data_IF_146812279585
#
_entry.id   IF_146812279585
#
_cell.length_a   1.000
_cell.length_b   1.000
_cell.length_c   1.000
_cell.angle_alpha   90.00
_cell.angle_beta   90.00
_cell.angle_gamma   90.00
#
_symmetry.space_group_name_H-M   'P 1'
#
loop_
_entity.id
_entity.type
_entity.pdbx_description
1 polymer ?
#
# COMPACT_ATOMS: atom_id res chain seq x y z
N UNK A 1 -27.55 -37.39 1.85
CA UNK A 1 -26.72 -36.79 1.79
C UNK A 1 -27.20 -35.04 2.43
N UNK A 2 -27.53 -34.15 3.22
CA UNK A 2 -27.86 -32.88 3.06
C UNK A 2 -26.42 -32.01 2.34
N UNK A 3 -27.14 -31.60 1.53
CA UNK A 3 -25.67 -30.30 1.01
C UNK A 3 -24.89 -29.17 1.98
N UNK A 4 -23.53 -29.53 1.75
CA UNK A 4 -23.09 -29.05 3.01
C UNK A 4 -23.20 -27.24 2.78
N UNK A 5 -23.53 -26.71 4.00
CA UNK A 5 -23.59 -24.87 4.17
C UNK A 5 -22.38 -24.17 3.41
N UNK A 6 -22.76 -23.78 2.93
CA UNK A 6 -21.39 -22.12 2.94
C UNK A 6 -20.67 -21.78 3.45
N UNK A 7 -20.67 -21.56 4.90
CA UNK A 7 -19.84 -21.99 6.09
C UNK A 7 -19.07 -23.13 5.88
N UNK A 8 -19.21 -24.12 5.84
CA UNK A 8 -18.87 -25.22 5.99
C UNK A 8 -17.44 -25.49 4.94
N UNK A 9 -18.37 -24.99 3.31
CA UNK A 9 -17.56 -25.01 1.79
C UNK A 9 -16.27 -24.06 2.25
N UNK A 10 -16.66 -22.56 3.16
CA UNK A 10 -15.43 -21.88 3.04
C UNK A 10 -14.32 -22.36 4.69
N UNK A 11 -14.73 -23.15 5.37
CA UNK A 11 -13.37 -23.33 5.94
C UNK A 11 -12.92 -24.44 5.68
N UNK A 12 -13.34 -24.98 4.32
CA UNK A 12 -12.54 -25.94 3.41
C UNK A 12 -11.62 -25.41 2.18
N UNK A 13 -12.42 -24.26 1.44
CA UNK A 13 -11.69 -23.94 0.43
C UNK A 13 -10.77 -22.42 0.38
N UNK A 14 -10.80 -21.81 2.02
CA UNK A 14 -10.14 -20.56 1.69
C UNK A 14 -8.70 -21.04 2.27
N UNK A 15 -8.90 -21.54 3.46
CA UNK A 15 -7.44 -22.22 4.04
C UNK A 15 -6.52 -22.14 3.40
N UNK A 16 -6.33 -22.93 2.05
CA UNK A 16 -5.41 -23.45 1.33
C UNK A 16 -4.90 -22.08 0.46
N UNK A 17 -5.46 -21.04 0.27
CA UNK A 17 -5.86 -19.94 -0.68
C UNK A 17 -4.46 -18.55 0.55
N UNK A 18 -4.55 -19.09 1.67
CA UNK A 18 -3.63 -17.97 2.71
C UNK A 18 -2.38 -18.33 2.39
N UNK A 19 -1.90 -17.14 1.79
CA UNK A 19 -0.35 -17.10 1.52
C UNK A 19 0.87 -17.46 3.11
N UNK A 20 1.46 -18.60 2.69
CA UNK A 20 2.31 -18.80 3.43
C UNK A 20 3.74 -17.20 4.46
N UNK A 21 3.55 -17.63 5.61
CA UNK A 21 4.23 -16.75 5.73
C UNK A 21 5.73 -16.65 5.41
N UNK A 22 6.17 -17.83 4.87
CA UNK A 22 7.63 -18.17 4.54
C UNK A 22 7.97 -17.37 3.65
N UNK A 23 7.13 -17.02 2.15
CA UNK A 23 6.75 -15.82 1.52
C UNK A 23 7.45 -14.26 2.21
N UNK A 24 7.02 -14.33 2.99
CA UNK A 24 7.88 -13.13 3.99
C UNK A 24 9.43 -13.09 4.15
N UNK A 25 9.82 -14.21 4.27
CA UNK A 25 11.52 -14.29 4.53
C UNK A 25 12.28 -14.00 3.13
N UNK A 26 13.12 -13.37 3.08
CA UNK A 26 14.11 -12.69 1.50
C UNK A 26 14.39 -13.83 1.48
N UNK A 27 15.44 -14.20 2.48
CA UNK A 27 16.70 -15.41 2.41
C UNK A 27 16.63 -16.67 2.75
N UNK A 28 14.92 -16.70 2.50
CA UNK A 28 15.01 -18.79 2.38
C UNK A 28 15.82 -19.56 1.48
N UNK A 29 16.86 -20.39 2.25
CA UNK A 29 17.46 -21.25 1.99
C UNK A 29 17.22 -22.34 1.76
N UNK A 30 15.86 -22.98 2.82
CA UNK A 30 15.89 -23.90 2.97
C UNK A 30 14.99 -25.02 1.93
N UNK A 31 15.92 -26.04 1.41
CA UNK A 31 15.38 -26.51 0.23
C UNK A 31 13.57 -27.29 0.90
N UNK A 32 13.57 -27.36 1.76
CA UNK A 32 12.08 -28.52 2.28
C UNK A 32 11.30 -27.38 1.96
N UNK A 33 11.52 -26.20 2.50
CA UNK A 33 10.96 -24.88 2.79
C UNK A 33 10.60 -24.53 1.04
N UNK A 34 11.08 -24.38 0.56
CA UNK A 34 11.19 -23.82 -0.72
C UNK A 34 10.24 -25.22 -1.58
N UNK A 35 10.40 -26.82 -1.81
CA UNK A 35 9.61 -27.79 -2.09
C UNK A 35 8.51 -27.07 -1.81
N UNK A 36 8.17 -26.73 -0.17
CA UNK A 36 6.51 -27.19 0.06
C UNK A 36 5.70 -25.81 -0.19
N UNK A 37 6.47 -24.82 -0.81
CA UNK A 37 6.07 -23.16 -1.25
C UNK A 37 5.93 -23.71 -2.98
N UNK A 38 6.65 -24.32 -3.34
CA UNK A 38 6.38 -24.74 -5.05
C UNK A 38 4.87 -25.38 -4.66
N UNK A 39 4.75 -26.94 -4.27
CA UNK A 39 4.21 -27.62 -3.76
C UNK A 39 2.73 -26.02 -4.08
N UNK A 40 2.66 -25.74 -3.13
CA UNK A 40 1.28 -24.87 -2.91
C UNK A 40 1.24 -23.95 -3.44
N UNK A 41 1.90 -23.14 -4.21
CA UNK A 41 1.88 -22.45 -5.85
C UNK A 41 1.25 -23.33 -6.45
N UNK A 42 1.32 -24.50 -6.70
CA UNK A 42 1.11 -25.26 -7.93
C UNK A 42 -0.73 -25.93 -7.45
N UNK A 43 -0.94 -25.58 -6.52
CA UNK A 43 -2.30 -26.15 -5.67
C UNK A 43 -3.00 -24.75 -5.71
N UNK A 44 -2.20 -23.71 -5.93
CA UNK A 44 -3.22 -22.44 -5.95
C UNK A 44 -4.01 -21.90 -6.94
N UNK A 45 -3.63 -22.19 -8.56
CA UNK A 45 -4.45 -22.00 -9.35
C UNK A 45 -5.97 -22.83 -9.32
N UNK A 46 -5.28 -24.15 -8.78
CA UNK A 46 -6.78 -25.19 -8.90
C UNK A 46 -8.23 -24.77 -7.45
N UNK A 47 -7.52 -24.37 -6.39
CA UNK A 47 -7.91 -24.02 -5.39
C UNK A 47 -8.51 -22.55 -5.83
N UNK A 48 -8.34 -21.43 -6.46
CA UNK A 48 -8.99 -20.66 -7.04
C UNK A 48 -9.79 -20.88 -8.16
N UNK A 49 -9.65 -21.59 -9.04
CA UNK A 49 -10.98 -21.96 -9.82
C UNK A 49 -12.07 -23.07 -8.58
N UNK A 50 -11.45 -23.54 -7.92
CA UNK A 50 -13.01 -24.11 -7.46
C UNK A 50 -13.57 -22.93 -6.65
N UNK A 51 -13.45 -21.88 -6.00
CA UNK A 51 -13.59 -20.78 -5.61
C UNK A 51 -14.63 -19.95 -6.61
N UNK A 52 -13.80 -19.70 -7.52
CA UNK A 52 -14.54 -19.28 -8.42
C UNK A 52 -15.50 -20.17 -9.02
N UNK A 53 -15.58 -21.35 -9.06
CA UNK A 53 -16.69 -21.93 -9.88
C UNK A 53 -18.15 -22.43 -8.67
N UNK A 54 -18.05 -22.15 -7.37
CA UNK A 54 -18.48 -22.12 -5.94
C UNK A 54 -19.44 -20.26 -6.42
N UNK A 55 -18.49 -18.96 -6.40
CA UNK A 55 -18.67 -18.06 -6.28
C UNK A 55 -19.88 -18.21 -7.35
N UNK A 56 -19.66 -18.70 -8.68
CA UNK A 56 -20.87 -18.36 -9.85
C UNK A 56 -22.06 -19.28 -9.63
N UNK A 57 -21.64 -20.71 -8.97
CA UNK A 57 -23.04 -21.44 -8.18
C UNK A 57 -24.19 -20.52 -7.53
N UNK A 58 -23.24 -19.95 -6.33
CA UNK A 58 -23.79 -19.53 -5.52
C UNK A 58 -24.78 -17.97 -5.88
N UNK A 59 -24.28 -17.12 -6.67
CA UNK A 59 -24.87 -16.25 -7.49
C UNK A 59 -24.61 -14.88 -6.65
N UNK A 60 -23.08 -14.25 -7.12
CA UNK A 60 -22.31 -13.44 -5.85
C UNK A 60 -23.60 -12.70 -5.07
N UNK A 61 -24.31 -12.19 -5.51
CA UNK A 61 -25.44 -11.25 -4.96
C UNK A 61 -26.13 -11.45 -4.07
N UNK A 62 -26.28 -12.70 -3.55
CA UNK A 62 -26.87 -13.28 -2.34
C UNK A 62 -25.61 -13.64 -1.17
N UNK A 63 -24.22 -13.09 -1.41
CA UNK A 63 -22.92 -13.25 -0.53
C UNK A 63 -23.53 -12.05 0.38
N UNK A 64 -23.42 -12.43 1.85
CA UNK A 64 -23.41 -11.76 3.02
C UNK A 64 -22.43 -10.71 2.99
N UNK A 65 -22.20 -9.51 3.37
CA UNK A 65 -21.16 -8.88 3.42
C UNK A 65 -19.69 -9.30 4.26
N UNK A 66 -19.72 -10.47 4.93
CA UNK A 66 -19.00 -11.04 6.18
C UNK A 66 -18.26 -12.35 5.22
N UNK A 67 -19.10 -12.90 3.96
CA UNK A 67 -19.06 -13.29 3.20
C UNK A 67 -17.63 -13.49 1.84
N UNK A 68 -18.33 -12.02 1.27
CA UNK A 68 -17.64 -11.12 0.53
C UNK A 68 -16.21 -10.96 1.07
N UNK A 69 -16.17 -10.26 2.32
CA UNK A 69 -15.39 -9.74 2.84
C UNK A 69 -13.98 -10.89 3.29
N UNK A 70 -14.51 -12.06 3.12
CA UNK A 70 -13.35 -13.52 3.37
C UNK A 70 -12.71 -13.87 2.22
N UNK A 71 -13.73 -13.80 0.99
CA UNK A 71 -13.23 -14.55 -0.27
C UNK A 71 -12.28 -13.14 -0.63
N UNK A 72 -12.62 -12.07 -0.68
CA UNK A 72 -11.56 -10.36 -1.26
C UNK A 72 -10.38 -11.20 -0.44
N UNK A 73 -10.87 -11.05 1.57
CA UNK A 73 -9.34 -11.59 2.36
C UNK A 73 -7.85 -12.44 1.24
N UNK A 74 -8.53 -13.58 0.83
CA UNK A 74 -7.80 -14.56 0.51
C UNK A 74 -7.53 -14.42 -0.91
N UNK A 75 -8.14 -13.47 -1.62
CA UNK A 75 -8.43 -13.20 -3.20
C UNK A 75 -7.07 -11.86 -3.54
N UNK A 76 -7.23 -11.07 -2.89
CA UNK A 76 -6.80 -10.14 -3.27
C UNK A 76 -5.19 -9.89 -3.51
N UNK A 77 -5.03 -11.08 -1.83
CA UNK A 77 -3.24 -11.30 -2.15
C UNK A 77 -2.44 -11.55 -3.61
N UNK A 78 -3.51 -12.14 -4.68
CA UNK A 78 -2.84 -12.40 -5.58
C UNK A 78 -3.13 -11.79 -6.95
N UNK A 79 -3.82 -10.47 -6.70
CA UNK A 79 -3.85 -9.24 -7.95
C UNK A 79 -2.89 -8.33 -7.83
N UNK A 80 -2.15 -8.42 -6.50
CA UNK A 80 -0.43 -7.57 -6.32
C UNK A 80 0.42 -8.22 -6.74
N UNK A 81 1.06 -7.64 -6.55
CA UNK A 81 2.91 -8.31 -6.79
C UNK A 81 3.10 -8.77 -5.83
N UNK A 82 3.88 -9.99 -6.09
CA UNK A 82 4.56 -11.26 -4.90
C UNK A 82 5.35 -12.36 -5.57
N UNK A 83 6.41 -12.83 -5.09
CA UNK A 83 6.99 -14.17 -5.32
C UNK A 83 5.85 -15.19 -5.30
N UNK A 84 4.85 -15.42 -4.68
CA UNK A 84 3.10 -16.03 -4.35
C UNK A 84 2.99 -16.04 -5.34
N UNK A 85 2.59 -15.14 -6.37
CA UNK A 85 1.63 -14.59 -7.72
C UNK A 85 2.30 -15.76 -8.69
N UNK A 86 2.15 -16.23 -9.68
CA UNK A 86 2.23 -16.61 -11.07
C UNK A 86 1.03 -16.21 -11.87
N UNK A 87 1.08 -16.43 -12.95
CA UNK A 87 0.45 -15.36 -14.02
C UNK A 87 -1.04 -16.22 -14.47
N UNK A 88 -1.40 -17.21 -13.55
CA UNK A 88 -2.34 -18.31 -13.87
C UNK A 88 -3.69 -17.87 -12.48
N UNK A 89 -2.79 -17.97 -11.27
CA UNK A 89 -3.36 -17.73 -10.06
C UNK A 89 -3.86 -16.14 -10.10
N UNK A 90 -3.08 -15.24 -10.51
CA UNK A 90 -3.09 -13.83 -10.62
C UNK A 90 -4.33 -13.30 -11.48
N UNK A 91 -4.28 -14.17 -12.89
CA UNK A 91 -5.53 -13.88 -13.79
C UNK A 91 -7.00 -14.72 -12.84
N UNK A 92 -6.85 -15.78 -12.71
CA UNK A 92 -8.07 -16.00 -11.87
C UNK A 92 -8.57 -15.50 -10.76
N UNK A 93 -7.16 -14.82 -9.32
CA UNK A 93 -7.49 -13.72 -8.83
C UNK A 93 -8.61 -12.95 -9.07
N UNK A 94 -7.83 -12.04 -10.27
CA UNK A 94 -8.43 -11.15 -11.07
C UNK A 94 -10.20 -11.37 -11.44
N UNK A 95 -10.24 -12.07 -12.27
CA UNK A 95 -11.21 -12.47 -12.22
C UNK A 95 -12.88 -12.74 -10.97
N UNK A 96 -12.02 -13.32 -10.34
CA UNK A 96 -12.89 -13.19 -8.90
C UNK A 96 -13.33 -12.25 -8.52
N UNK A 97 -12.00 -11.23 -8.24
CA UNK A 97 -12.12 -9.93 -7.82
C UNK A 97 -13.44 -8.77 -8.40
N UNK A 98 -13.37 -9.52 -10.07
CA UNK A 98 -14.04 -8.65 -10.72
C UNK A 98 -15.52 -8.41 -10.43
N UNK A 99 -16.10 -9.92 -9.75
CA UNK A 99 -17.37 -9.81 -8.63
C UNK A 99 -17.40 -8.84 -7.86
N UNK A 100 -16.90 -8.48 -7.43
CA UNK A 100 -17.05 -7.36 -6.16
C UNK A 100 -16.06 -6.21 -6.58
N UNK A 101 -16.23 -6.00 -7.85
CA UNK A 101 -15.25 -4.86 -8.53
C UNK A 101 -16.05 -3.25 -7.74
N UNK A 102 -17.31 -3.54 -6.75
CA UNK A 102 -18.33 -2.49 -6.38
C UNK A 102 -18.22 -2.95 -5.14
N UNK A 103 -17.17 -3.21 -3.76
CA UNK A 103 -17.69 -3.53 -2.83
C UNK A 103 -18.70 -2.09 -2.16
N UNK A 104 -19.62 -2.87 -1.18
CA UNK A 104 -20.77 -1.57 -0.36
C UNK A 104 -19.38 -1.71 1.31
N UNK A 105 -20.00 -0.46 1.74
CA UNK A 105 -19.35 -0.08 2.99
C UNK A 105 -19.24 -1.28 3.91
N UNK A 106 -20.34 -1.55 4.09
CA UNK A 106 -20.64 -3.09 5.45
C UNK A 106 -19.15 -4.20 4.75
N UNK A 107 -18.75 -4.21 3.48
CA UNK A 107 -17.97 -5.50 3.15
C UNK A 107 -16.83 -4.81 3.45
N UNK A 108 -16.17 -3.72 2.81
CA UNK A 108 -15.08 -2.74 3.15
C UNK A 108 -14.78 -2.57 5.02
N UNK A 109 -15.89 -2.40 5.75
CA UNK A 109 -15.51 -2.34 7.24
C UNK A 109 -15.19 -3.79 7.19
N UNK A 110 -15.77 -4.36 7.31
CA UNK A 110 -16.06 -5.83 7.87
C UNK A 110 -14.44 -6.07 7.54
N UNK A 111 -13.77 -6.05 5.80
CA UNK A 111 -12.58 -6.28 5.58
C UNK A 111 -11.33 -5.70 6.28
N UNK A 112 -11.55 -4.39 6.56
CA UNK A 112 -10.51 -3.50 7.08
C UNK A 112 -10.57 -3.82 8.10
N UNK A 113 -11.37 -4.15 8.70
CA UNK A 113 -11.75 -4.32 10.38
C UNK A 113 -11.47 -5.93 10.86
N UNK A 114 -11.72 -6.63 10.49
CA UNK A 114 -11.51 -8.34 10.74
C UNK A 114 -10.19 -8.89 9.90
N UNK A 115 -9.64 -8.45 8.74
CA UNK A 115 -8.46 -8.85 8.01
C UNK A 115 -7.54 -8.09 7.88
N UNK A 116 -7.62 -6.92 7.59
CA UNK A 116 -6.29 -5.95 7.65
C UNK A 116 -6.28 -5.48 8.89
N UNK A 117 -7.05 -5.00 9.76
CA UNK A 117 -6.76 -4.23 10.89
C UNK A 117 -5.88 -4.96 12.33
N UNK A 118 -6.23 -6.52 12.58
CA UNK A 118 -5.55 -7.45 13.09
C UNK A 118 -4.40 -7.98 12.62
N UNK A 119 -3.70 -7.69 11.92
CA UNK A 119 -2.93 -7.65 10.88
C UNK A 119 -1.47 -6.67 11.69
N UNK A 120 -1.55 -6.07 11.67
CA UNK A 120 -1.25 -4.33 11.66
C UNK A 120 -1.33 -3.96 13.03
N UNK A 121 -2.09 -4.32 14.09
CA UNK A 121 -2.63 -3.86 15.47
C UNK A 121 -1.68 -3.93 16.22
N UNK A 122 -0.65 -4.92 16.17
CA UNK A 122 0.26 -5.19 17.22
C UNK A 122 1.55 -4.00 16.87
N UNK A 123 1.93 -3.47 16.37
CA UNK A 123 2.81 -2.64 16.35
C UNK A 123 2.25 -0.97 15.31
N UNK A 124 1.03 -0.42 16.45
CA UNK A 124 0.44 0.92 16.18
C UNK A 124 1.20 1.74 15.62
N UNK A 125 0.67 2.72 14.54
CA UNK A 125 1.91 3.71 14.05
C UNK A 125 2.05 5.22 15.29
N UNK A 126 3.72 5.21 15.55
CA UNK A 126 3.71 6.14 16.82
C UNK A 126 3.15 7.61 15.84
N UNK A 127 3.35 8.16 14.71
CA UNK A 127 2.76 9.73 14.44
C UNK A 127 0.62 9.56 14.20
N UNK A 128 0.38 8.42 15.04
CA UNK A 128 -1.15 8.66 14.07
C UNK A 128 -2.45 7.96 15.62
N UNK A 129 -3.52 8.47 15.51
CA UNK A 129 -4.68 8.23 16.57
C UNK A 129 -5.19 6.91 15.80
N UNK A 130 -4.97 5.63 16.05
CA UNK A 130 -5.55 4.87 15.53
C UNK A 130 -7.24 4.77 15.65
N UNK A 131 -7.56 5.40 16.42
CA UNK A 131 -9.19 5.97 16.17
C UNK A 131 -9.90 6.63 15.75
N UNK A 132 -8.77 7.73 14.92
CA UNK A 132 -9.36 8.37 14.52
C UNK A 132 -8.85 8.60 12.90
N UNK A 133 -7.60 8.07 12.94
CA UNK A 133 -6.63 7.88 11.66
C UNK A 133 -6.19 9.60 11.42
N UNK A 134 -6.07 10.15 12.89
CA UNK A 134 -5.42 11.62 12.90
C UNK A 134 -3.83 11.61 13.07
N UNK A 135 -3.09 12.55 12.41
CA UNK A 135 -1.83 12.94 12.64
C UNK A 135 -2.30 13.01 14.30
N UNK A 136 -1.49 12.74 14.69
CA UNK A 136 -0.54 12.79 16.79
C UNK A 136 0.11 14.68 16.13
N UNK A 137 0.42 15.03 17.57
CA UNK A 137 1.11 16.51 17.54
C UNK A 137 2.51 15.34 18.57
N UNK A 138 2.49 14.78 18.40
CA UNK A 138 3.08 14.10 19.34
C UNK A 138 3.64 12.67 19.21
N UNK A 139 4.38 11.98 19.46
CA UNK A 139 4.80 9.93 19.23
C UNK A 139 3.77 9.66 20.01
N UNK A 140 2.87 8.72 20.07
CA UNK A 140 1.85 7.62 21.12
C UNK A 140 3.42 6.86 21.63
N UNK A 141 3.24 6.72 22.46
CA UNK A 141 4.46 5.49 23.44
C UNK A 141 5.85 6.47 23.88
N UNK A 142 5.23 7.75 24.02
CA UNK A 142 6.49 8.07 24.26
C UNK A 142 8.13 8.01 23.94
N UNK A 143 9.12 8.61 24.59
CA UNK A 143 10.60 8.79 23.94
C UNK A 143 10.93 7.16 22.87
N UNK A 144 10.27 6.13 23.17
CA UNK A 144 10.85 5.14 22.88
C UNK A 144 9.98 4.45 21.59
N UNK A 145 8.44 5.30 21.41
CA UNK A 145 7.76 5.04 20.35
C UNK A 145 8.28 4.55 18.72
N UNK A 146 9.14 5.18 18.82
CA UNK A 146 9.99 4.75 16.94
C UNK A 146 10.22 3.28 16.69
N UNK A 147 11.24 3.47 18.35
CA UNK A 147 11.82 1.80 18.47
C UNK A 147 10.87 0.49 18.57
N UNK A 148 9.68 0.62 19.61
CA UNK A 148 8.92 -0.19 19.53
C UNK A 148 7.91 -0.32 18.49
N UNK A 149 7.90 0.48 17.53
CA UNK A 149 7.09 0.36 16.17
C UNK A 149 8.22 -0.25 14.96
N UNK A 150 9.32 -0.32 15.12
CA UNK A 150 10.27 -0.99 13.95
C UNK A 150 10.26 -2.95 15.31
N UNK A 151 10.37 -2.88 16.42
CA UNK A 151 10.32 -4.07 17.23
C UNK A 151 9.09 -5.15 16.89
N UNK A 152 9.68 -6.65 16.15
CA UNK A 152 8.46 -7.52 16.33
C UNK A 152 7.16 -7.10 15.82
N UNK A 153 7.41 -6.79 13.70
CA UNK A 153 6.48 -6.20 13.21
C UNK A 153 5.74 -7.42 12.83
N UNK A 154 5.07 -8.01 13.45
CA UNK A 154 4.01 -9.45 13.23
C UNK A 154 3.15 -9.47 12.12
N UNK A 155 2.62 -7.97 11.24
CA UNK A 155 2.32 -7.78 9.70
C UNK A 155 3.02 -8.30 8.96
N UNK A 156 4.48 -8.41 9.13
CA UNK A 156 4.97 -9.03 8.36
C UNK A 156 5.28 -10.58 7.74
N UNK A 157 4.80 -11.28 8.80
CA UNK A 157 4.24 -12.68 8.72
C UNK A 157 3.04 -12.91 8.23
N UNK A 158 2.74 -12.02 7.12
CA UNK A 158 1.31 -12.00 6.25
C UNK A 158 1.85 -11.37 5.04
N UNK A 159 2.36 -12.35 4.24
CA UNK A 159 3.22 -11.77 2.57
C UNK A 159 1.77 -10.67 1.99
N UNK A 160 0.77 -11.47 1.68
CA UNK A 160 -0.20 -10.56 0.99
C UNK A 160 -1.39 -9.98 1.93
N UNK A 161 -0.40 -9.02 2.72
CA UNK A 161 -1.52 -8.06 3.58
C UNK A 161 -1.26 -6.59 2.73
N UNK A 162 0.23 -6.40 2.32
CA UNK A 162 -0.01 -5.30 1.32
C UNK A 162 -1.20 -5.20 0.37
N UNK A 163 -0.71 -6.49 -0.29
CA UNK A 163 -2.10 -6.39 -1.49
C UNK A 163 -3.62 -5.79 -1.01
N UNK A 164 -3.26 -6.86 -0.19
CA UNK A 164 -5.10 -6.64 0.13
C UNK A 164 -5.09 -5.07 0.49
N UNK A 165 -4.39 -4.40 1.34
CA UNK A 165 -4.40 -3.15 1.63
C UNK A 165 -4.73 -2.28 0.58
N UNK A 166 -3.93 -2.07 -0.89
CA UNK A 166 -3.77 -1.56 -1.95
C UNK A 166 -5.02 -2.32 -2.58
N UNK A 167 -5.63 -3.47 -2.24
CA UNK A 167 -6.95 -3.60 -2.97
C UNK A 167 -8.28 -2.58 -2.26
N UNK A 168 -8.02 -2.85 -0.92
CA UNK A 168 -9.15 -1.92 -0.20
C UNK A 168 -9.51 -0.63 -0.48
N UNK A 169 -7.83 0.22 -0.98
CA UNK A 169 -8.07 1.36 -1.39
C UNK A 169 -7.74 1.70 -2.44
N UNK A 170 -8.41 1.16 -3.23
CA UNK A 170 -8.67 1.08 -4.50
C UNK A 170 -9.86 1.07 -4.88
N UNK A 171 -10.66 0.18 -3.68
CA UNK A 171 -11.92 0.21 -4.04
C UNK A 171 -13.14 1.10 -3.02
N UNK A 172 -12.29 1.89 -2.34
CA UNK A 172 -12.81 3.14 -1.58
C UNK A 172 -13.63 4.34 -2.26
N UNK A 173 -14.87 4.35 -2.48
CA UNK A 173 -15.41 5.20 -2.93
C UNK A 173 -15.05 6.90 -2.33
N UNK A 174 -15.22 7.99 -2.99
CA UNK A 174 -14.60 9.48 -2.25
C UNK A 174 -15.60 9.88 -1.03
N UNK A 175 -16.69 9.41 -1.01
CA UNK A 175 -17.56 9.66 -0.44
C UNK A 175 -17.51 8.90 1.18
N UNK A 176 -17.12 7.93 1.06
CA UNK A 176 -16.56 6.47 2.04
C UNK A 176 -15.52 6.90 2.81
N UNK A 177 -14.56 7.93 2.35
CA UNK A 177 -13.29 8.07 2.95
C UNK A 177 -13.19 8.30 4.51
N UNK A 178 -14.27 9.16 4.88
CA UNK A 178 -14.66 9.12 6.16
C UNK A 178 -15.08 8.45 7.30
N UNK A 179 -15.56 7.64 6.54
CA UNK A 179 -16.34 6.31 7.58
C UNK A 179 -15.17 5.37 7.42
N UNK A 180 -13.95 5.35 6.55
CA UNK A 180 -13.40 3.82 6.81
C UNK A 180 -12.12 4.54 7.14
N UNK A 181 -11.69 6.12 6.81
CA UNK A 181 -10.46 6.34 7.21
C UNK A 181 -9.49 5.91 8.36
N UNK A 182 -9.80 5.63 9.50
CA UNK A 182 -9.40 5.60 10.63
C UNK A 182 -8.78 3.90 10.77
N UNK A 183 -8.86 3.01 9.56
CA UNK A 183 -8.73 2.11 9.34
C UNK A 183 -8.11 1.74 8.14
N UNK A 184 -8.03 2.48 7.44
CA UNK A 184 -7.05 2.45 5.90
C UNK A 184 -6.14 2.91 6.45
N UNK A 185 -6.11 4.09 7.24
CA UNK A 185 -4.42 5.38 7.34
C UNK A 185 -3.73 4.88 8.13
N UNK A 186 -3.74 3.77 9.05
CA UNK A 186 -2.86 3.21 10.43
C UNK A 186 -1.85 2.25 9.24
N UNK A 187 -2.25 1.15 8.62
CA UNK A 187 -1.93 0.25 7.62
C UNK A 187 -1.01 0.95 6.57
N UNK A 188 -1.63 1.86 5.77
CA UNK A 188 -1.16 2.36 4.55
C UNK A 188 0.23 3.66 5.05
N UNK A 189 0.41 3.86 6.29
CA UNK A 189 1.61 4.42 7.42
C UNK A 189 2.58 3.77 7.68
N UNK A 190 1.80 2.56 8.43
CA UNK A 190 2.63 1.44 8.58
C UNK A 190 4.06 0.78 7.40
N UNK A 191 3.20 0.63 6.23
CA UNK A 191 4.00 0.51 5.13
C UNK A 191 4.83 1.24 4.81
N UNK A 192 4.44 2.46 4.69
CA UNK A 192 5.05 3.90 4.44
C UNK A 192 6.40 4.54 4.95
N UNK A 193 6.54 4.03 6.30
CA UNK A 193 7.20 4.65 7.33
C UNK A 193 8.18 3.12 7.73
N UNK A 194 8.00 2.11 7.30
CA UNK A 194 8.43 0.98 7.47
C UNK A 194 10.26 1.13 6.97
N UNK A 195 11.19 0.23 7.65
CA UNK A 195 12.42 0.36 7.68
C UNK A 195 12.89 -0.14 6.22
N UNK A 196 12.29 -1.32 5.66
CA UNK A 196 12.80 -2.06 4.58
C UNK A 196 11.93 -1.08 3.30
N UNK A 197 13.11 -1.07 2.42
CA UNK A 197 12.49 -0.23 1.10
C UNK A 197 11.84 -1.26 0.58
N UNK A 198 11.82 -2.45 0.60
CA UNK A 198 10.15 -3.12 -0.16
C UNK A 198 9.33 -2.74 0.56
N UNK A 199 9.26 -2.53 1.26
CA UNK A 199 7.90 -2.47 2.07
C UNK A 199 7.19 -0.73 1.88
N UNK A 200 8.05 0.05 2.07
CA UNK A 200 8.36 1.45 1.78
C UNK A 200 7.65 1.59 0.17
N UNK A 201 7.90 0.86 -1.08
CA UNK A 201 8.28 0.72 -1.97
C UNK A 201 6.10 0.52 -2.49
N UNK A 202 5.86 -0.29 -1.66
CA UNK A 202 4.28 -0.82 -1.75
C UNK A 202 3.71 0.31 -0.43
N UNK A 203 3.95 0.96 0.16
CA UNK A 203 3.48 1.99 0.81
C UNK A 203 3.19 3.02 -0.01
N UNK A 204 3.89 3.71 -1.07
CA UNK A 204 4.77 4.54 -1.92
C UNK A 204 3.35 4.09 -2.94
N UNK A 205 3.56 3.12 -3.77
CA UNK A 205 2.55 2.46 -4.51
C UNK A 205 0.81 2.83 -4.01
N UNK A 206 0.69 2.40 -2.52
CA UNK A 206 -0.90 2.23 -1.91
C UNK A 206 -0.77 3.75 -2.13
N UNK A 207 0.05 5.03 -1.74
CA UNK A 207 -0.45 6.59 -1.25
C UNK A 207 -0.33 6.60 -2.95
N UNK A 208 0.03 6.48 -4.21
CA UNK A 208 -0.19 6.82 -5.20
C UNK A 208 -1.94 6.26 -5.81
N UNK A 209 -2.44 5.28 -5.24
CA UNK A 209 -3.73 4.65 -6.21
C UNK A 209 -4.86 5.51 -4.75
N UNK A 210 -4.55 6.22 -2.98
CA UNK A 210 -4.69 6.61 -2.22
C UNK A 210 -5.39 7.98 -3.01
N UNK A 211 -3.96 8.89 -3.29
CA UNK A 211 -4.54 10.34 -3.49
C UNK A 211 -5.48 10.20 -5.11
N UNK A 212 -5.94 8.72 -5.73
CA UNK A 212 -6.50 9.53 -6.79
C UNK A 212 -8.29 9.62 -6.34
N UNK A 213 -8.59 9.45 -5.04
CA UNK A 213 -10.03 9.10 -5.21
C UNK A 213 -9.64 10.05 -3.46
N UNK A 214 -9.19 10.37 -2.40
CA UNK A 214 -9.21 10.84 -1.12
C UNK A 214 -9.93 11.71 -1.33
N UNK A 215 -10.78 12.50 -0.41
CA UNK A 215 -10.98 13.63 -0.96
C UNK A 215 -9.96 15.05 0.13
N UNK A 216 -9.36 16.28 -0.69
CA UNK A 216 -8.70 16.78 -0.29
C UNK A 216 -8.76 17.45 1.70
N UNK A 217 -9.92 17.72 1.26
CA UNK A 217 -10.77 17.95 3.11
C UNK A 217 -10.41 17.15 3.61
N UNK A 218 -10.24 15.92 3.55
CA UNK A 218 -9.89 14.62 4.87
C UNK A 218 -8.52 14.40 5.05
N UNK A 219 -7.44 14.42 3.98
CA UNK A 219 -5.82 14.52 4.36
C UNK A 219 -5.67 15.99 5.13
N UNK A 220 -6.40 17.41 4.78
CA UNK A 220 -6.70 18.15 5.45
C UNK A 220 -6.45 18.78 7.11
N UNK A 221 -7.57 18.07 7.50
CA UNK A 221 -8.46 18.02 8.38
C UNK A 221 -7.94 17.36 9.24
N UNK A 222 -7.26 15.90 8.75
CA UNK A 222 -6.39 14.79 9.64
C UNK A 222 -4.91 15.18 9.61
N UNK A 223 -4.79 16.20 8.84
CA UNK A 223 -3.10 16.28 9.02
C UNK A 223 -2.34 15.36 8.05
N UNK A 224 -3.03 14.15 8.03
CA UNK A 224 -1.82 13.23 6.68
C UNK A 224 -1.56 13.75 5.76
N UNK A 225 -1.55 15.37 5.13
CA UNK A 225 -1.26 15.87 4.09
C UNK A 225 0.06 16.23 4.53
N UNK A 226 0.62 16.70 5.77
CA UNK A 226 2.17 17.09 5.95
C UNK A 226 2.51 15.31 6.57
N UNK A 227 1.93 14.63 7.17
CA UNK A 227 2.47 13.04 7.64
C UNK A 227 3.09 12.65 6.26
N UNK A 228 2.20 12.22 5.65
CA UNK A 228 2.50 11.97 4.16
C UNK A 228 3.62 12.35 3.46
N UNK A 229 3.99 13.47 3.32
CA UNK A 229 4.80 14.35 2.75
C UNK A 229 5.67 14.17 3.69
N UNK A 230 6.12 14.30 4.75
CA UNK A 230 7.15 13.52 5.78
C UNK A 230 7.95 12.30 5.31
N UNK A 231 6.80 11.61 5.54
CA UNK A 231 7.43 10.03 5.04
C UNK A 231 7.72 9.62 3.80
N UNK A 232 7.02 10.16 2.43
CA UNK A 232 7.64 10.28 1.46
C UNK A 232 9.03 10.73 0.95
N UNK A 233 9.26 11.51 2.01
CA UNK A 233 11.01 12.63 1.62
C UNK A 233 11.70 11.48 2.42
N UNK A 234 11.24 10.90 2.91
CA UNK A 234 12.07 9.90 3.74
C UNK A 234 12.29 8.58 3.06
N UNK A 235 11.81 8.70 1.97
CA UNK A 235 11.94 7.85 1.06
C UNK A 235 12.86 7.95 0.11
N UNK A 236 13.20 9.62 -0.21
CA UNK A 236 14.06 9.91 -1.13
C UNK A 236 15.59 9.60 -1.14
N UNK A 237 15.55 9.60 0.54
CA UNK A 237 17.15 9.03 0.97
C UNK A 237 17.47 7.92 1.27
N UNK A 238 15.94 6.93 0.21
CA UNK A 238 16.69 5.61 0.27
C UNK A 238 17.48 4.88 -0.76
N UNK A 239 18.92 4.94 -0.56
CA UNK A 239 19.40 4.95 -1.94
C UNK A 239 20.37 3.81 -2.23
N UNK A 240 20.10 2.46 -1.21
CA UNK A 240 21.51 1.44 -1.19
C UNK A 240 20.77 0.16 -1.92
N UNK A 241 19.65 0.24 -1.89
CA UNK A 241 18.65 -1.07 -1.82
C UNK A 241 18.14 -1.12 -4.01
N UNK A 242 17.97 -2.76 -4.35
CA UNK A 242 17.71 -2.64 -5.40
C UNK A 242 15.99 -2.30 -5.96
N UNK A 243 14.95 -1.80 -4.69
CA UNK A 243 13.76 -1.01 -5.22
C UNK A 243 14.11 0.28 -4.83
N UNK A 244 15.04 0.61 -4.69
CA UNK A 244 15.34 2.45 -4.48
C UNK A 244 15.15 3.09 -5.99
N UNK A 245 15.61 2.41 -6.96
CA UNK A 245 15.17 3.27 -8.43
C UNK A 245 13.20 3.61 -8.36
N UNK A 246 13.05 2.63 -8.55
CA UNK A 246 11.32 2.61 -8.55
C UNK A 246 10.72 3.31 -6.80
N UNK A 247 11.46 3.41 -5.78
CA UNK A 247 10.86 3.94 -4.76
C UNK A 247 10.96 5.50 -5.11
N UNK A 248 12.02 5.66 -5.65
CA UNK A 248 12.48 7.35 -5.61
C UNK A 248 11.31 7.79 -6.69
N UNK A 249 11.21 7.17 -7.54
CA UNK A 249 10.26 7.60 -8.91
C UNK A 249 8.51 8.08 -8.32
N UNK A 250 8.26 6.75 -7.01
CA UNK A 250 6.94 6.59 -6.51
C UNK A 250 6.84 7.99 -6.09
N UNK A 251 8.08 7.86 -5.21
CA UNK A 251 7.95 9.29 -3.97
C UNK A 251 7.93 10.35 -4.35
N UNK A 252 8.83 10.57 -5.59
CA UNK A 252 8.46 11.92 -6.41
C UNK A 252 7.14 11.91 -6.77
N UNK A 253 6.51 11.12 -7.69
CA UNK A 253 5.21 11.11 -7.92
C UNK A 253 3.87 11.64 -6.98
N UNK A 254 4.24 10.96 -5.61
CA UNK A 254 3.57 10.57 -4.95
C UNK A 254 3.66 11.90 -4.41
N UNK A 255 4.53 12.80 -4.20
CA UNK A 255 4.75 14.02 -3.45
C UNK A 255 4.38 15.38 -4.37
N UNK A 256 4.73 14.71 -5.57
CA UNK A 256 4.03 15.78 -6.79
C UNK A 256 2.55 15.95 -6.60
N UNK A 257 1.63 14.71 -6.34
CA UNK A 257 0.26 14.37 -6.43
C UNK A 257 -0.16 15.05 -5.14
N UNK A 258 -0.07 15.00 -4.36
CA UNK A 258 -0.46 15.37 -2.86
C UNK A 258 -0.15 16.98 -2.76
N UNK A 259 1.10 17.26 -3.57
CA UNK A 259 1.18 18.92 -3.34
C UNK A 259 0.25 19.60 -3.80
N UNK A 260 -0.37 18.88 -5.46
CA UNK A 260 -0.87 19.64 -6.21
C UNK A 260 -2.60 19.58 -5.53
N UNK A 261 -3.11 18.29 -5.07
CA UNK A 261 -4.05 18.05 -4.14
C UNK A 261 -4.13 18.52 -3.18
N UNK A 262 -3.87 19.06 -2.59
CA UNK A 262 -3.52 19.72 -1.45
C UNK A 262 -3.29 21.48 -1.25
N UNK A 263 -3.14 21.68 -2.36
CA UNK A 263 -2.36 23.18 -1.73
C UNK A 263 -3.20 24.20 -3.61
N UNK A 264 -3.96 25.19 -3.23
CA UNK A 264 -4.12 26.15 -4.39
C UNK A 264 -3.26 26.51 -5.31
N UNK A 265 -3.75 26.25 -7.09
CA UNK A 265 -2.78 26.33 -7.85
C UNK A 265 -2.35 28.15 -7.78
N UNK A 266 -1.29 28.44 -7.55
CA UNK A 266 -0.45 29.72 -8.17
C UNK A 266 -0.22 30.24 -6.78
N UNK A 267 0.17 29.32 -5.47
CA UNK A 267 -0.40 30.15 -4.41
C UNK A 267 1.24 30.01 -3.98
N UNK A 268 1.61 30.67 -2.88
CA UNK A 268 3.27 30.38 -2.25
C UNK A 268 3.39 29.30 -2.18
N UNK A 269 2.28 28.59 -0.93
CA UNK A 269 2.24 27.61 -0.43
C UNK A 269 2.75 26.56 -1.18
N UNK A 270 2.24 26.33 -2.73
CA UNK A 270 2.27 25.61 -3.95
C UNK A 270 3.67 25.24 -4.39
N UNK A 271 4.15 26.93 -4.36
CA UNK A 271 5.22 27.20 -5.18
C UNK A 271 6.46 26.67 -4.18
N UNK A 272 6.25 27.21 -2.83
CA UNK A 272 7.65 26.48 -2.02
C UNK A 272 7.38 24.97 -1.31
N UNK A 273 6.21 24.02 -1.81
CA UNK A 273 6.00 22.96 -1.57
C UNK A 273 6.90 22.25 -2.86
N UNK A 274 7.02 22.94 -3.84
CA UNK A 274 7.27 22.65 -5.48
C UNK A 274 8.62 22.69 -4.95
N UNK A 275 9.49 23.68 -4.60
CA UNK A 275 10.55 23.81 -4.58
C UNK A 275 11.40 23.04 -3.76
N UNK A 276 10.59 22.69 -2.70
CA UNK A 276 11.37 22.09 -1.35
C UNK A 276 11.41 20.76 -2.16
N UNK A 277 10.49 19.95 -2.85
CA UNK A 277 10.37 18.40 -3.52
C UNK A 277 11.37 18.93 -4.24
N UNK A 278 11.82 19.92 -5.56
CA UNK A 278 12.92 19.68 -6.32
C UNK A 278 14.43 20.02 -5.46
N UNK A 279 14.15 21.02 -4.89
CA UNK A 279 15.91 21.37 -4.33
C UNK A 279 15.99 20.54 -3.45
N UNK A 280 15.58 20.54 -2.07
CA UNK A 280 16.47 19.60 -0.61
C UNK A 280 15.60 17.57 -1.37
N UNK A 281 14.39 18.04 -1.77
CA UNK A 281 14.24 16.17 -2.06
C UNK A 281 15.12 16.16 -3.35
N UNK A 282 15.14 16.33 -4.58
CA UNK A 282 15.89 15.65 -5.93
C UNK A 282 17.14 15.94 -5.53
N UNK A 283 17.56 17.33 -5.75
CA UNK A 283 18.56 17.84 -5.76
C UNK A 283 19.70 17.65 -4.37
N UNK A 284 19.06 18.16 -3.79
CA UNK A 284 20.18 17.97 -2.61
C UNK A 284 19.82 16.48 -1.91
N UNK A 285 18.80 15.92 -1.87
CA UNK A 285 19.05 14.10 -1.14
C UNK A 285 19.38 13.55 -2.25
N UNK A 286 18.91 13.10 -2.95
CA UNK A 286 19.21 12.12 -4.58
C UNK A 286 20.60 12.48 -5.24
N UNK A 287 20.26 13.49 -6.03
CA UNK A 287 21.44 14.17 -6.51
C UNK A 287 23.03 14.20 -6.05
N UNK A 288 22.90 14.69 -4.90
CA UNK A 288 24.07 15.48 -4.14
C UNK A 288 24.47 13.57 -3.53
N UNK A 289 23.89 12.69 -3.25
CA UNK A 289 24.37 11.92 -2.82
C UNK A 289 24.17 10.48 -3.32
N UNK A 290 23.87 10.44 -4.76
CA UNK A 290 23.50 9.03 -5.60
C UNK A 290 24.83 9.19 -6.78
N UNK A 291 25.95 9.69 -6.65
CA UNK A 291 27.31 9.89 -7.17
C UNK A 291 27.74 8.60 -7.82
N UNK A 292 27.26 7.60 -7.42
CA UNK A 292 28.06 6.65 -7.91
C UNK A 292 26.54 5.40 -8.21
N UNK A 293 24.81 5.94 -8.43
CA UNK A 293 23.77 5.18 -8.50
C UNK A 293 23.19 5.75 -9.89
N UNK A 294 23.61 5.53 -11.09
CA UNK A 294 22.76 5.98 -11.99
C UNK A 294 21.73 5.50 -12.25
N UNK A 295 20.88 4.34 -11.69
CA UNK A 295 19.98 4.17 -11.97
C UNK A 295 18.64 5.07 -11.17
N UNK A 296 19.33 4.96 -9.66
CA UNK A 296 18.64 6.38 -8.91
C UNK A 296 18.52 7.81 -9.92
N UNK A 297 19.22 8.30 -10.15
CA UNK A 297 19.69 9.69 -10.58
C UNK A 297 18.71 9.16 -12.49
N UNK A 298 18.73 8.49 -12.60
CA UNK A 298 17.83 8.31 -13.96
C UNK A 298 15.98 8.48 -13.97
N UNK A 299 15.90 7.54 -12.94
CA UNK A 299 14.33 7.56 -12.63
C UNK A 299 14.07 8.95 -11.78
N UNK A 300 15.03 9.70 -10.74
CA UNK A 300 15.00 10.57 -10.80
C UNK A 300 14.28 12.00 -11.83
N UNK A 301 15.45 11.76 -13.14
CA UNK A 301 15.16 12.78 -13.74
C UNK A 301 13.65 12.29 -14.75
N UNK A 302 13.30 10.76 -14.98
CA UNK A 302 12.13 10.36 -15.45
C UNK A 302 10.83 10.73 -14.94
N UNK A 303 10.65 11.32 -13.59
CA UNK A 303 9.80 11.89 -12.71
C UNK A 303 9.78 13.47 -12.87
N UNK A 304 10.84 14.22 -13.40
CA UNK A 304 11.02 15.51 -13.64
C UNK A 304 10.07 16.35 -14.37
N UNK A 305 9.51 15.55 -15.19
CA UNK A 305 8.66 16.40 -16.05
C UNK A 305 7.24 17.19 -15.79
N UNK A 306 6.47 16.25 -15.18
CA UNK A 306 5.45 16.85 -14.16
C UNK A 306 5.46 17.71 -13.32
N UNK A 307 6.67 17.32 -12.55
CA UNK A 307 7.55 18.78 -11.60
C UNK A 307 7.38 20.36 -12.10
N UNK A 308 8.20 19.65 -13.14
CA UNK A 308 8.84 21.26 -13.55
C UNK A 308 7.54 21.78 -14.60
N UNK A 309 6.94 21.25 -15.05
CA UNK A 309 5.69 21.87 -15.96
C UNK A 309 4.72 22.40 -14.68
N UNK A 310 4.97 21.66 -13.43
CA UNK A 310 3.69 22.56 -12.11
C UNK A 310 4.46 23.38 -11.85
N UNK A 311 5.98 23.98 -11.59
CA UNK A 311 6.56 24.62 -11.15
C UNK A 311 6.40 25.95 -12.42
N UNK A 312 6.34 25.51 -13.31
CA UNK A 312 6.21 26.71 -14.60
C UNK A 312 7.83 27.56 -14.65
N UNK A 313 7.85 29.42 -14.70
CA UNK A 313 8.56 29.70 -14.15
C UNK A 313 9.40 29.67 -13.20
N UNK A 314 9.43 29.35 -12.20
CA UNK A 314 9.61 28.77 -10.98
C UNK A 314 10.83 27.94 -11.29
N UNK A 315 10.85 26.83 -12.25
CA UNK A 315 12.06 26.10 -12.57
C UNK A 315 13.45 27.17 -12.47
N UNK A 316 13.51 28.40 -12.88
CA UNK A 316 14.52 29.00 -13.84
C UNK A 316 15.44 29.45 -12.50
N UNK A 317 14.72 29.34 -11.18
CA UNK A 317 15.47 29.24 -10.01
C UNK A 317 16.99 28.25 -10.13
N UNK A 318 16.65 27.31 -10.56
CA UNK A 318 16.99 26.08 -10.53
C UNK A 318 18.47 25.92 -11.92
N UNK A 319 17.80 27.11 -12.97
CA UNK A 319 19.23 27.44 -13.84
C UNK A 319 19.96 27.81 -13.48
N UNK A 320 21.00 27.42 -13.10
CA UNK A 320 22.52 28.42 -13.09
C UNK A 320 23.14 29.22 -14.62
N UNK A 321 22.48 30.79 -14.11
CA UNK A 321 23.51 31.08 -15.60
C UNK A 321 24.57 30.78 -15.66
N UNK A 322 24.77 29.30 -16.40
CA UNK A 322 26.28 29.01 -17.11
C UNK A 322 27.18 30.42 -17.40
#
# INVERSE_FOLDING_TARGET
MAEPSLPEIFSTLLPPLQVPQEFGDRDISDAEVISKLNDWKENTARNLSNLKDLIKQVNGSKLTPQESAKIIAVTAPFEGQGPWVDAESGKLAADILSEFSEPDVPTLTHLLSQHVKPVFQSNPHPSLNLSTGRKLHRPAGGPMATQDFYESQAWKKNPGASNLVAWCVKHIKREDYDRLWYLVIPPVMTLLDDYQTYHKLQGVQIVLELLQRVPKEVLKRTGLDGLLLTSLNTCLGQLDTMETPALIRGAILASLSLILLTTDPGTSRQFDQLCNLLGEGIIGTIWLYSSGKPDSILESLEALPPLIDALGLGCCRYLKAS
#
